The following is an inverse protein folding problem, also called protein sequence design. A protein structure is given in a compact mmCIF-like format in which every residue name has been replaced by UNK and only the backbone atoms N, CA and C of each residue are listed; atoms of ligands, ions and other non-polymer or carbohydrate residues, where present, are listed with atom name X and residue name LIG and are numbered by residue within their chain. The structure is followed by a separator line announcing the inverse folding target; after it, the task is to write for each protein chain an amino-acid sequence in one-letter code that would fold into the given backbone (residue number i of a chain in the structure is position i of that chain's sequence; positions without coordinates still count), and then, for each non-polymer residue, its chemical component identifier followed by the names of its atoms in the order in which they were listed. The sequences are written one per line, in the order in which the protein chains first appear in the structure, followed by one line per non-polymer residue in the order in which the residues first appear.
data_IF_640380588949
#
_entry.id   IF_640380588949
#
_cell.length_a   1.000
_cell.length_b   1.000
_cell.length_c   1.000
_cell.angle_alpha   90.00
_cell.angle_beta   90.00
_cell.angle_gamma   90.00
#
_symmetry.space_group_name_H-M   'P 1'
#
loop_
_entity.id
_entity.type
_entity.pdbx_description
1 polymer ?
#
# COMPACT_ATOMS: atom_id res chain seq x y z
N UNK A 1 -11.87 -12.18 -18.56
CA UNK A 1 -12.57 -12.50 -17.28
C UNK A 1 -11.86 -11.26 -16.73
N UNK A 2 -12.53 -10.26 -16.11
CA UNK A 2 -12.40 -9.39 -14.80
C UNK A 2 -12.46 -9.63 -13.49
N UNK A 3 -11.25 -10.41 -12.72
CA UNK A 3 -11.53 -11.02 -11.49
C UNK A 3 -10.99 -9.40 -10.70
N UNK A 4 -11.18 -8.39 -10.67
CA UNK A 4 -10.88 -7.13 -9.70
C UNK A 4 -12.50 -7.01 -8.94
N UNK A 5 -12.20 -7.61 -7.27
CA UNK A 5 -12.58 -7.68 -6.48
C UNK A 5 -12.78 -6.57 -5.49
N UNK A 6 -13.35 -6.11 -4.85
CA UNK A 6 -13.37 -4.93 -3.94
C UNK A 6 -13.60 -5.62 -2.69
N UNK A 7 -12.86 -6.03 -1.69
CA UNK A 7 -13.34 -6.55 -0.47
C UNK A 7 -13.11 -5.99 0.79
N UNK A 8 -14.50 -4.93 0.74
CA UNK A 8 -14.54 -4.45 2.23
C UNK A 8 -13.73 -2.61 1.71
N UNK A 9 -13.88 -1.86 3.06
CA UNK A 9 -13.84 -0.50 2.85
C UNK A 9 -12.50 -0.16 1.92
N UNK A 10 -11.31 -0.76 2.27
CA UNK A 10 -10.53 0.16 1.46
C UNK A 10 -9.38 -0.98 0.99
N UNK A 11 -9.41 -2.17 0.29
CA UNK A 11 -8.67 -3.30 -0.27
C UNK A 11 -9.46 -3.76 -1.36
N UNK A 12 -8.02 -3.59 -2.61
CA UNK A 12 -8.72 -4.17 -3.83
C UNK A 12 -7.38 -5.20 -3.99
N UNK A 13 -8.20 -6.34 -4.98
CA UNK A 13 -7.12 -7.06 -5.41
C UNK A 13 -7.34 -7.20 -6.91
N UNK A 14 -5.97 -6.87 -7.55
CA UNK A 14 -5.79 -6.60 -8.87
C UNK A 14 -5.22 -7.98 -9.27
N UNK A 15 -5.09 -8.67 -10.61
CA UNK A 15 -4.17 -9.15 -11.65
C UNK A 15 -3.03 -8.39 -11.99
N UNK A 16 -1.26 -9.27 -11.52
CA UNK A 16 -0.60 -8.76 -12.32
C UNK A 16 -0.41 -7.93 -13.61
N UNK A 17 -1.68 -8.64 -14.64
CA UNK A 17 -1.30 -8.38 -15.71
C UNK A 17 -1.91 -7.00 -16.21
N UNK A 18 -3.02 -6.82 -15.31
CA UNK A 18 -4.50 -5.85 -15.62
C UNK A 18 -3.33 -4.63 -14.77
N UNK A 19 -3.15 -5.06 -14.04
CA UNK A 19 -2.45 -3.97 -12.89
C UNK A 19 -1.07 -3.27 -13.99
N UNK A 20 -0.45 -3.96 -14.58
CA UNK A 20 0.48 -3.46 -15.39
C UNK A 20 0.15 -2.61 -16.57
N UNK A 21 -1.02 -2.86 -17.13
CA UNK A 21 -1.42 -2.14 -18.45
C UNK A 21 -2.31 -0.66 -17.78
N UNK A 22 -2.98 -0.68 -16.54
CA UNK A 22 -3.53 0.31 -15.71
C UNK A 22 -3.06 0.78 -14.78
N UNK A 23 -1.37 0.89 -14.50
CA UNK A 23 -0.92 1.26 -13.01
C UNK A 23 -1.46 2.27 -12.80
N UNK A 24 -1.14 3.44 -13.32
CA UNK A 24 -1.44 4.49 -13.27
C UNK A 24 -3.00 5.28 -12.97
N UNK A 25 -3.93 4.83 -13.73
CA UNK A 25 -5.29 4.40 -12.55
C UNK A 25 -5.43 4.11 -11.61
N UNK A 26 -4.92 2.86 -11.42
CA UNK A 26 -5.42 2.15 -10.03
C UNK A 26 -4.39 3.20 -8.90
N UNK A 27 -3.26 3.58 -9.24
CA UNK A 27 -2.85 4.24 -8.59
C UNK A 27 -3.83 5.83 -8.04
N UNK A 28 -3.68 6.69 -9.03
CA UNK A 28 -4.68 7.86 -9.05
C UNK A 28 -5.74 7.29 -8.40
N UNK A 29 -6.52 6.27 -8.31
CA UNK A 29 -7.90 5.93 -7.89
C UNK A 29 -8.10 5.08 -6.40
N UNK A 30 -6.73 4.77 -6.12
CA UNK A 30 -6.38 4.49 -5.10
C UNK A 30 -5.78 4.64 -4.07
N UNK A 31 -5.99 6.44 -4.04
CA UNK A 31 -4.99 7.01 -3.22
C UNK A 31 -5.42 6.96 -1.63
N UNK A 32 -4.07 6.31 -1.12
CA UNK A 32 -4.20 6.14 0.31
C UNK A 32 -5.12 4.19 0.80
N UNK A 33 -5.72 3.64 0.19
CA UNK A 33 -5.46 2.16 0.05
C UNK A 33 -4.05 1.28 -0.08
N UNK A 34 -4.91 0.25 0.15
CA UNK A 34 -3.88 -0.65 -0.05
C UNK A 34 -4.83 -1.96 -1.40
N UNK A 35 -3.30 -2.09 -2.55
CA UNK A 35 -3.57 -2.82 -3.40
C UNK A 35 -2.95 -4.29 -2.77
N UNK A 36 -3.93 -5.11 -3.25
CA UNK A 36 -3.40 -6.63 -3.34
C UNK A 36 -3.31 -7.23 -4.47
N UNK A 37 -1.73 -7.27 -4.85
CA UNK A 37 -1.65 -8.06 -6.12
C UNK A 37 -1.55 -9.61 -6.20
N UNK A 38 -2.14 -9.68 -7.24
CA UNK A 38 -2.49 -11.49 -6.87
C UNK A 38 -1.96 -11.80 -8.22
N UNK A 39 -1.19 -13.16 -8.57
CA UNK A 39 -0.83 -14.12 -9.92
C UNK A 39 -1.50 -15.15 -9.85
N UNK A 40 -1.91 -16.06 -10.46
CA UNK A 40 -2.77 -17.21 -10.39
C UNK A 40 -2.95 -17.77 -9.24
N UNK A 41 -3.92 -16.78 -8.86
CA UNK A 41 -4.98 -16.90 -7.58
C UNK A 41 -3.88 -17.30 -6.00
N UNK A 42 -2.80 -16.39 -6.58
CA UNK A 42 -2.08 -16.24 -5.38
C UNK A 42 -1.78 -14.61 -4.62
N UNK A 43 -1.35 -14.27 -3.40
CA UNK A 43 -0.99 -12.86 -3.13
C UNK A 43 0.90 -12.70 -3.73
N UNK A 44 1.30 -12.45 -4.43
CA UNK A 44 2.54 -11.83 -4.93
C UNK A 44 2.80 -10.88 -4.32
N UNK A 45 1.96 -9.23 -4.29
CA UNK A 45 2.57 -8.48 -3.21
C UNK A 45 1.40 -7.53 -2.87
N UNK A 46 1.98 -6.26 -1.92
CA UNK A 46 0.82 -5.59 -1.46
C UNK A 46 1.67 -4.31 -2.15
N UNK A 47 0.96 -3.57 -2.46
CA UNK A 47 1.35 -1.79 -2.84
C UNK A 47 0.59 -1.01 -2.02
N UNK A 48 1.05 -0.16 -1.23
CA UNK A 48 0.26 1.02 -0.54
C UNK A 48 0.79 2.42 -1.20
N UNK A 49 -0.47 3.10 -1.89
CA UNK A 49 -0.23 4.58 -2.49
C UNK A 49 -0.18 4.99 -1.24
N UNK A 50 0.58 6.20 -0.65
CA UNK A 50 0.83 7.26 0.17
C UNK A 50 0.43 8.50 -0.62
N UNK A 51 -1.01 9.57 -0.47
CA UNK A 51 -1.00 10.68 -0.33
C UNK A 51 0.07 11.38 0.37
N UNK A 52 0.63 12.66 0.07
CA UNK A 52 1.25 13.46 0.96
C UNK A 52 1.08 13.56 2.54
N UNK A 53 -0.04 13.56 2.41
CA UNK A 53 -0.26 13.33 4.24
C UNK A 53 -0.05 12.45 4.89
N UNK A 54 -0.68 11.18 4.48
CA UNK A 54 0.33 10.29 5.10
C UNK A 54 1.51 9.66 4.61
N UNK A 55 1.96 10.41 3.58
CA UNK A 55 3.53 9.78 3.18
C UNK A 55 3.94 11.00 4.73
N UNK A 56 3.69 12.19 5.09
CA UNK A 56 4.15 13.41 6.22
C UNK A 56 3.97 12.49 7.73
N UNK A 57 2.98 11.78 7.85
CA UNK A 57 2.11 11.30 8.69
C UNK A 57 3.41 9.82 9.23
N UNK A 58 3.42 9.03 8.11
CA UNK A 58 4.17 7.82 8.15
C UNK A 58 5.42 8.19 8.36
N UNK A 59 6.35 9.08 7.84
CA UNK A 59 7.87 9.85 8.25
C UNK A 59 8.45 10.41 9.82
N UNK A 60 6.95 10.98 10.01
CA UNK A 60 6.60 11.33 11.18
C UNK A 60 6.69 9.91 12.21
N UNK A 61 5.92 8.76 12.04
CA UNK A 61 6.12 7.53 12.58
C UNK A 61 7.37 6.70 12.66
N UNK A 62 8.07 7.29 11.56
CA UNK A 62 9.03 6.15 11.13
C UNK A 62 10.23 7.35 12.27
N UNK A 63 10.11 8.48 12.47
CA UNK A 63 11.13 9.55 13.28
C UNK A 63 10.58 9.10 14.69
N UNK A 64 9.56 9.45 15.04
CA UNK A 64 8.98 8.74 16.44
C UNK A 64 9.76 7.17 17.06
N UNK A 65 9.89 6.39 15.72
CA UNK A 65 10.27 4.98 16.10
C UNK A 65 11.74 4.67 16.36
N UNK A 66 12.55 5.91 15.80
CA UNK A 66 13.72 5.74 15.61
C UNK A 66 14.39 6.54 16.96
N UNK A 67 13.56 7.61 17.29
CA UNK A 67 14.00 8.53 18.50
C UNK A 67 13.36 7.25 20.04
N UNK A 68 12.61 6.72 19.81
CA UNK A 68 12.32 5.52 20.80
C UNK A 68 13.57 4.72 21.03
N UNK A 69 14.27 4.17 19.76
CA UNK A 69 14.99 3.49 19.81
C UNK A 69 16.34 3.94 20.66
N UNK A 70 16.46 4.95 19.68
CA UNK A 70 18.20 5.52 20.24
C UNK A 70 17.87 5.76 21.65
N UNK A 71 16.65 6.14 22.26
CA UNK A 71 16.84 6.20 24.16
C UNK A 71 16.21 5.12 24.33
N UNK A 72 15.77 3.78 23.99
CA UNK A 72 16.18 2.31 24.36
C UNK A 72 17.36 1.52 24.53
N UNK A 73 18.64 2.31 23.76
CA UNK A 73 19.57 1.97 23.49
C UNK A 73 20.63 3.05 24.43
N UNK A 74 20.53 3.97 24.65
CA UNK A 74 21.40 5.03 25.43
C UNK A 74 20.72 4.68 27.18
N UNK A 75 20.27 3.79 27.57
CA UNK A 75 19.98 3.04 29.02
C UNK A 75 20.50 2.21 28.80
#
# INVERSE_FOLDING_TARGET
MDNNEKLGDNVLRIDTNDLRINLTKYLTENLGDTIYITRYNKLVAELRVYNEEIKRKTELRLAKKMLEAAERSSK
#
